data_IF_617137389599
#
_entry.id   IF_617137389599
#
_cell.length_a   1.000
_cell.length_b   1.000
_cell.length_c   1.000
_cell.angle_alpha   90.00
_cell.angle_beta   90.00
_cell.angle_gamma   90.00
#
_symmetry.space_group_name_H-M   'P 1'
#
loop_
_entity.id
_entity.type
_entity.pdbx_description
1 polymer ?
#
# COMPACT_ATOMS: atom_id res chain seq x y z
N UNK A 1 19.49 -0.36 -8.33
CA UNK A 1 20.99 0.24 -8.55
C UNK A 1 20.63 1.47 -7.93
N UNK A 2 21.76 2.23 -7.36
CA UNK A 2 21.65 3.40 -6.62
C UNK A 2 23.05 4.01 -7.40
N UNK A 3 22.02 5.59 -7.72
CA UNK A 3 23.06 6.39 -8.35
C UNK A 3 23.14 7.66 -7.19
N UNK A 4 24.77 7.93 -7.72
CA UNK A 4 24.60 9.16 -6.82
C UNK A 4 23.83 10.33 -6.89
N UNK A 5 23.43 10.94 -5.88
CA UNK A 5 22.50 11.94 -6.38
C UNK A 5 20.82 11.51 -6.39
N UNK A 6 20.50 10.60 -6.12
CA UNK A 6 19.18 10.27 -6.01
C UNK A 6 18.79 9.20 -4.46
N UNK A 7 17.89 9.27 -4.22
CA UNK A 7 17.09 9.01 -3.03
C UNK A 7 17.22 7.37 -2.85
N UNK A 8 17.97 6.94 -1.66
CA UNK A 8 18.07 5.48 -1.34
C UNK A 8 16.90 5.01 -1.49
N UNK A 9 16.75 3.52 -2.24
CA UNK A 9 15.43 3.04 -2.53
C UNK A 9 14.65 3.52 -4.00
N UNK A 10 15.18 4.45 -4.33
CA UNK A 10 14.92 5.05 -6.01
C UNK A 10 14.37 3.79 -6.73
N UNK A 11 13.11 3.89 -7.01
CA UNK A 11 12.70 3.04 -8.37
C UNK A 11 13.13 3.31 -9.49
N UNK A 12 13.49 2.20 -10.00
CA UNK A 12 14.18 2.33 -11.84
C UNK A 12 13.51 1.36 -12.20
N UNK A 13 12.75 1.21 -13.34
CA UNK A 13 11.79 0.50 -14.24
C UNK A 13 11.73 0.93 -15.72
N UNK A 14 10.96 0.20 -16.17
CA UNK A 14 10.73 0.01 -17.63
C UNK A 14 9.39 1.00 -17.89
N UNK A 15 8.82 2.40 -18.70
CA UNK A 15 7.64 2.81 -18.92
C UNK A 15 6.83 1.99 -19.86
N UNK A 16 5.56 1.87 -19.13
CA UNK A 16 4.49 0.95 -19.56
C UNK A 16 3.93 2.00 -20.67
N UNK A 17 3.40 1.49 -21.54
CA UNK A 17 2.53 2.64 -22.68
C UNK A 17 1.07 1.65 -22.61
N UNK A 18 0.98 0.92 -22.37
CA UNK A 18 -0.22 -0.13 -22.19
C UNK A 18 -0.02 -1.54 -22.63
N UNK A 19 -0.94 -2.39 -23.21
CA UNK A 19 -1.07 -3.70 -23.72
C UNK A 19 -1.22 -3.95 -25.53
N UNK A 20 -0.57 -4.93 -25.30
CA UNK A 20 -0.86 -5.29 -26.69
C UNK A 20 -2.03 -5.59 -27.24
N UNK A 21 -2.53 -5.08 -27.90
CA UNK A 21 -4.27 -5.41 -28.69
C UNK A 21 -4.09 -5.55 -29.99
N UNK A 22 -3.22 -5.45 -30.77
CA UNK A 22 -2.89 -5.73 -32.18
C UNK A 22 -2.04 -6.04 -33.08
N UNK A 23 -2.35 -7.20 -34.11
CA UNK A 23 -1.00 -7.72 -34.50
C UNK A 23 -0.17 -6.81 -35.44
N UNK A 24 -0.68 -5.66 -35.25
CA UNK A 24 0.45 -4.49 -36.22
C UNK A 24 1.80 -4.44 -34.86
N UNK A 25 0.54 -4.06 -33.32
CA UNK A 25 1.90 -3.27 -32.23
C UNK A 25 2.77 -4.73 -31.89
N UNK A 26 1.93 -5.97 -32.43
CA UNK A 26 3.10 -7.31 -31.74
C UNK A 26 4.10 -7.61 -32.78
N UNK A 27 4.23 -7.09 -34.02
CA UNK A 27 4.75 -7.10 -35.24
C UNK A 27 6.54 -5.89 -35.54
N UNK A 28 5.50 -4.86 -34.90
CA UNK A 28 6.31 -3.35 -35.32
C UNK A 28 6.88 -2.88 -33.71
N UNK A 29 6.54 -3.18 -33.10
CA UNK A 29 6.91 -2.89 -31.67
C UNK A 29 8.45 -3.94 -30.59
N UNK A 30 9.31 -3.01 -30.26
CA UNK A 30 10.92 -3.49 -29.40
C UNK A 30 10.17 -4.36 -28.57
N UNK A 31 10.55 -5.33 -27.76
CA UNK A 31 10.12 -6.01 -26.66
C UNK A 31 11.14 -6.41 -25.97
N UNK A 32 11.04 -6.56 -24.25
CA UNK A 32 12.05 -6.76 -23.64
C UNK A 32 12.48 -8.32 -23.45
N UNK A 33 13.86 -8.86 -23.96
CA UNK A 33 14.41 -9.77 -24.04
C UNK A 33 14.21 -10.53 -24.89
N UNK A 34 14.18 -12.26 -24.90
CA UNK A 34 13.72 -12.87 -26.35
C UNK A 34 12.23 -13.39 -26.07
N UNK A 35 11.85 -13.43 -25.40
CA UNK A 35 10.57 -13.83 -25.17
C UNK A 35 9.25 -13.74 -26.83
N UNK A 36 8.09 -14.62 -26.23
CA UNK A 36 7.14 -14.29 -27.12
C UNK A 36 6.52 -13.83 -26.60
N UNK A 37 6.44 -12.21 -27.19
CA UNK A 37 5.19 -11.52 -26.84
C UNK A 37 3.53 -11.97 -27.18
N UNK A 38 2.57 -11.45 -26.36
CA UNK A 38 0.85 -11.67 -27.06
C UNK A 38 0.14 -10.61 -26.58
N UNK A 39 -0.91 -11.22 -26.85
CA UNK A 39 -2.36 -9.76 -27.00
C UNK A 39 -2.48 -9.64 -25.29
N UNK A 40 -2.72 -8.89 -24.66
CA UNK A 40 -2.64 -8.67 -23.36
C UNK A 40 -1.45 -8.42 -22.52
N UNK A 41 -0.35 -8.50 -22.85
CA UNK A 41 1.08 -8.45 -22.24
C UNK A 41 1.25 -6.99 -22.60
N UNK A 42 2.06 -6.20 -21.65
CA UNK A 42 2.14 -5.38 -21.13
C UNK A 42 3.44 -4.52 -22.45
N UNK A 43 3.35 -3.60 -22.96
CA UNK A 43 4.25 -2.60 -23.74
C UNK A 43 5.11 -1.46 -23.18
N UNK A 44 6.15 -2.00 -23.63
CA UNK A 44 7.08 -0.99 -22.77
C UNK A 44 7.07 -0.02 -24.15
N UNK A 45 7.79 1.70 -23.93
CA UNK A 45 8.38 2.26 -24.57
C UNK A 45 10.12 2.29 -24.57
N UNK A 46 10.76 2.42 -25.84
CA UNK A 46 12.16 2.42 -26.10
C UNK A 46 12.16 3.92 -25.99
N UNK A 47 13.14 4.10 -25.39
CA UNK A 47 13.24 5.36 -24.66
C UNK A 47 14.46 6.07 -25.44
N UNK A 48 15.16 5.18 -25.50
CA UNK A 48 16.62 6.07 -26.54
C UNK A 48 16.09 5.33 -27.87
N UNK A 49 14.93 4.75 -28.52
CA UNK A 49 15.10 5.27 -30.03
C UNK A 49 15.69 4.21 -30.67
N UNK A 50 16.53 3.16 -29.73
CA UNK A 50 17.36 2.29 -31.13
C UNK A 50 16.66 0.89 -31.22
N UNK A 51 15.27 0.55 -31.49
CA UNK A 51 14.52 -0.33 -31.68
C UNK A 51 14.35 -1.42 -30.88
N UNK A 52 15.33 -1.67 -29.82
CA UNK A 52 15.53 -2.48 -28.70
C UNK A 52 14.88 -1.82 -27.44
N UNK A 53 14.41 -2.83 -26.41
CA UNK A 53 14.20 -2.69 -25.29
C UNK A 53 14.77 -3.04 -24.27
N UNK A 54 16.55 -2.41 -23.73
CA UNK A 54 17.31 -3.29 -22.82
C UNK A 54 17.13 -2.43 -21.57
N UNK A 55 17.79 -2.92 -20.46
CA UNK A 55 18.13 -2.59 -18.67
C UNK A 55 18.85 -1.06 -19.01
N UNK A 56 20.03 -1.39 -19.81
CA UNK A 56 21.05 0.02 -19.85
C UNK A 56 20.03 1.24 -20.47
N UNK A 57 19.70 0.93 -21.87
CA UNK A 57 19.00 2.00 -22.42
C UNK A 57 17.49 2.35 -22.07
N UNK A 58 16.92 1.85 -21.19
CA UNK A 58 15.34 1.85 -21.34
C UNK A 58 14.64 2.01 -19.45
N UNK A 59 15.63 1.59 -18.60
CA UNK A 59 15.27 1.84 -17.55
C UNK A 59 15.41 2.79 -17.19
N UNK A 60 14.04 4.06 -16.47
CA UNK A 60 14.26 5.27 -16.11
C UNK A 60 14.11 5.31 -14.78
N UNK A 61 13.67 6.33 -14.23
CA UNK A 61 13.23 6.68 -12.68
C UNK A 61 11.42 7.02 -12.75
N UNK A 62 10.43 5.79 -12.55
CA UNK A 62 9.38 5.55 -12.83
C UNK A 62 8.56 6.51 -11.65
N UNK A 63 9.05 6.25 -10.28
CA UNK A 63 8.55 6.73 -9.32
C UNK A 63 9.17 7.10 -8.11
N UNK A 64 8.93 7.60 -6.69
CA UNK A 64 9.18 7.95 -5.79
C UNK A 64 10.31 6.90 -5.26
N UNK A 65 11.34 6.87 -4.24
CA UNK A 65 11.61 5.67 -3.55
C UNK A 65 10.70 5.07 -2.60
N UNK A 66 11.22 3.69 -2.28
CA UNK A 66 10.44 2.94 -1.79
C UNK A 66 9.97 3.54 -0.13
N UNK A 67 11.02 4.14 0.47
CA UNK A 67 11.03 4.70 1.74
C UNK A 67 10.59 6.19 1.66
N UNK A 68 9.40 6.67 2.59
CA UNK A 68 8.74 7.70 2.45
C UNK A 68 9.79 9.23 2.72
N UNK A 69 9.62 9.85 1.64
CA UNK A 69 10.84 11.30 1.74
C UNK A 69 10.10 12.34 2.83
N UNK A 70 8.91 12.04 3.21
CA UNK A 70 8.37 12.68 3.97
C UNK A 70 7.32 12.19 4.70
N UNK A 71 7.44 12.10 6.15
CA UNK A 71 6.88 11.49 7.53
C UNK A 71 6.80 12.97 8.42
N UNK A 72 4.83 13.02 8.54
CA UNK A 72 4.08 13.97 9.28
C UNK A 72 3.46 13.44 10.32
N UNK A 73 2.84 14.12 11.26
CA UNK A 73 2.19 14.00 12.20
C UNK A 73 1.70 14.72 13.18
N UNK A 74 0.55 14.63 13.22
CA UNK A 74 -0.51 15.78 14.11
C UNK A 74 -1.56 15.06 14.92
N UNK A 75 -0.73 16.21 16.25
CA UNK A 75 -1.37 15.66 17.99
C UNK A 75 -2.61 17.00 18.12
N UNK A 76 -3.73 16.52 18.50
CA UNK A 76 -4.76 17.43 18.82
C UNK A 76 -5.28 16.82 20.22
N UNK A 77 -5.11 17.79 20.93
CA UNK A 77 -5.86 17.68 22.70
C UNK A 77 -6.05 18.89 22.84
N UNK A 78 -7.67 18.63 23.34
CA UNK A 78 -8.73 19.11 23.50
C UNK A 78 -9.71 18.99 24.99
N UNK A 79 -9.60 19.92 25.65
CA UNK A 79 -9.88 19.78 27.28
C UNK A 79 -11.63 21.01 27.30
N UNK A 80 -12.34 20.40 27.55
CA UNK A 80 -13.61 21.36 28.31
C UNK A 80 -14.60 20.89 29.32
N UNK A 81 -14.76 21.33 30.46
CA UNK A 81 -15.41 21.17 31.61
C UNK A 81 -15.35 19.39 32.13
N UNK A 82 -14.65 18.47 31.90
CA UNK A 82 -14.02 17.24 32.17
C UNK A 82 -14.05 16.38 31.57
N UNK A 83 -14.71 16.89 29.90
CA UNK A 83 -14.31 16.14 28.75
C UNK A 83 -12.52 16.53 28.04
N UNK A 84 -12.18 15.01 27.68
CA UNK A 84 -11.11 15.28 27.20
C UNK A 84 -11.17 14.49 26.18
N UNK A 85 -10.55 14.88 24.64
CA UNK A 85 -10.35 14.87 23.67
C UNK A 85 -8.89 14.76 22.94
N UNK A 86 -8.40 13.23 22.46
CA UNK A 86 -6.86 13.88 22.03
C UNK A 86 -7.10 12.62 20.84
N UNK A 87 -6.62 13.02 19.85
CA UNK A 87 -6.21 12.50 18.31
C UNK A 87 -5.07 12.88 18.17
N UNK A 88 -4.26 11.65 17.25
CA UNK A 88 -2.71 11.49 17.03
C UNK A 88 -3.30 11.11 15.14
N UNK A 89 -2.45 11.71 14.16
CA UNK A 89 -3.07 11.37 12.76
C UNK A 89 -1.26 11.21 12.35
N UNK A 90 -0.67 10.10 11.57
CA UNK A 90 0.64 9.78 11.47
C UNK A 90 -0.07 9.86 10.02
N UNK A 91 1.14 10.04 8.93
CA UNK A 91 0.99 9.83 7.87
C UNK A 91 2.60 10.44 7.17
N UNK A 92 2.68 9.21 5.65
CA UNK A 92 3.75 9.37 4.97
C UNK A 92 3.34 9.58 3.66
N UNK A 93 4.28 10.44 3.21
CA UNK A 93 4.19 10.93 1.53
C UNK A 93 5.44 10.91 0.91
N UNK A 94 5.52 11.01 -0.97
CA UNK A 94 6.48 10.98 -1.27
C UNK A 94 7.11 9.73 -1.65
N UNK A 95 6.21 8.55 -1.63
CA UNK A 95 6.32 6.90 -1.59
C UNK A 95 5.81 6.19 -2.73
N UNK A 96 6.51 5.67 -3.26
CA UNK A 96 5.95 4.71 -4.46
C UNK A 96 6.11 2.94 -3.96
N UNK A 97 5.24 2.27 -4.38
CA UNK A 97 5.61 0.79 -4.18
C UNK A 97 5.33 0.22 -5.34
N UNK A 98 6.03 -1.07 -5.80
CA UNK A 98 5.28 -1.85 -7.07
C UNK A 98 5.31 -3.05 -6.50
N UNK A 99 4.09 -3.26 -7.44
CA UNK A 99 2.96 -4.75 -7.63
C UNK A 99 3.81 -5.63 -8.78
N UNK A 100 5.27 -6.00 -8.59
CA UNK A 100 5.58 -7.09 -9.09
C UNK A 100 5.64 -8.27 -8.32
N UNK A 101 6.13 -9.11 -9.35
CA UNK A 101 6.84 -10.67 -9.16
C UNK A 101 5.13 -11.34 -8.71
N UNK A 102 4.89 -11.74 -7.48
CA UNK A 102 3.51 -11.97 -7.07
C UNK A 102 2.17 -11.93 -7.50
N UNK A 103 2.49 -10.67 -7.78
CA UNK A 103 1.09 -9.77 -8.25
C UNK A 103 1.32 -9.59 -10.30
N UNK A 104 2.25 -10.06 -10.35
CA UNK A 104 2.18 -9.94 -12.16
C UNK A 104 2.02 -10.96 -12.49
N UNK A 105 2.53 -12.19 -12.26
CA UNK A 105 1.94 -13.69 -13.03
C UNK A 105 2.41 -14.86 -12.02
N UNK A 106 1.70 -14.56 -10.64
CA UNK A 106 1.69 -15.81 -9.90
C UNK A 106 2.93 -16.60 -9.74
N UNK A 107 3.41 -16.02 -8.99
CA UNK A 107 5.23 -16.22 -8.98
C UNK A 107 5.40 -17.73 -9.02
N UNK A 108 6.41 -18.22 -9.34
CA UNK A 108 7.15 -19.69 -8.83
C UNK A 108 7.96 -19.55 -7.50
N UNK A 109 7.75 -18.29 -6.61
CA UNK A 109 8.06 -18.55 -5.43
C UNK A 109 7.31 -19.34 -4.65
N UNK A 110 7.52 -19.61 -3.60
CA UNK A 110 6.99 -20.15 -2.75
C UNK A 110 5.74 -19.19 -1.75
N UNK A 111 5.50 -18.04 -2.00
CA UNK A 111 4.65 -17.23 -1.61
C UNK A 111 3.25 -17.41 -2.28
N UNK A 112 2.31 -18.18 -1.82
CA UNK A 112 0.59 -18.44 -1.94
C UNK A 112 -0.07 -17.69 -2.20
N UNK A 113 -0.22 -16.04 -2.12
CA UNK A 113 -0.89 -15.33 -2.55
C UNK A 113 -1.36 -14.74 -3.77
N UNK A 114 -0.50 -15.04 -4.71
CA UNK A 114 -1.06 -14.56 -6.23
C UNK A 114 -0.24 -15.27 -7.24
N UNK A 115 -0.26 -16.41 -6.66
CA UNK A 115 -0.30 -17.39 -8.16
C UNK A 115 -2.08 -17.84 -8.52
N UNK A 116 -2.06 -17.12 -9.64
CA UNK A 116 -3.43 -17.41 -10.66
C UNK A 116 -3.09 -19.06 -10.93
N UNK A 117 -3.84 -19.81 -10.54
CA UNK A 117 -4.22 -21.36 -11.19
C UNK A 117 -2.99 -22.10 -11.49
N UNK A 118 -2.17 -22.01 -10.30
CA UNK A 118 -1.15 -22.63 -9.39
C UNK A 118 -1.23 -23.90 -8.67
N UNK A 119 -1.31 -25.14 -8.67
CA UNK A 119 -1.30 -26.02 -7.46
C UNK A 119 -0.92 -25.30 -5.92
N UNK A 120 -1.98 -25.17 -5.44
CA UNK A 120 -1.68 -24.87 -3.97
C UNK A 120 -1.56 -23.14 -4.17
N UNK A 121 -2.19 -22.54 -5.06
CA UNK A 121 -1.76 -20.81 -5.54
C UNK A 121 -3.20 -20.38 -5.03
N UNK A 122 -2.96 -19.22 -4.64
CA UNK A 122 -4.09 -18.01 -4.08
C UNK A 122 -3.90 -17.28 -4.51
N UNK A 123 -4.26 -16.57 -5.86
CA UNK A 123 -4.75 -15.04 -6.33
C UNK A 123 -5.67 -13.89 -5.95
N UNK A 124 -5.00 -13.02 -5.39
CA UNK A 124 -6.36 -12.08 -5.09
C UNK A 124 -7.80 -11.87 -6.38
N UNK A 125 -8.60 -11.91 -6.23
CA UNK A 125 -9.90 -11.98 -6.78
C UNK A 125 -9.74 -10.71 -7.53
N UNK A 126 -9.45 -9.50 -7.62
CA UNK A 126 -9.18 -8.11 -7.74
C UNK A 126 -8.42 -8.27 -9.20
N UNK A 127 -7.37 -9.33 -8.91
CA UNK A 127 -6.52 -9.71 -10.02
C UNK A 127 -7.13 -10.51 -11.40
N UNK A 128 -8.07 -11.57 -10.63
CA UNK A 128 -8.62 -12.29 -11.99
C UNK A 128 -9.70 -11.86 -12.51
N UNK A 129 -10.05 -10.82 -12.01
CA UNK A 129 -11.66 -10.26 -12.04
C UNK A 129 -11.30 -9.13 -13.33
N UNK A 130 -10.25 -8.03 -13.38
CA UNK A 130 -9.75 -7.02 -13.99
C UNK A 130 -8.63 -7.53 -14.69
N UNK A 131 -8.45 -8.92 -15.19
CA UNK A 131 -7.20 -8.82 -16.28
C UNK A 131 -7.50 -8.70 -17.68
N UNK A 132 -6.78 -9.09 -18.21
CA UNK A 132 -6.67 -8.58 -20.08
C UNK A 132 -7.09 -9.66 -19.97
N UNK A 133 -8.85 -10.32 -21.30
CA UNK A 133 -9.21 -10.92 -22.00
C UNK A 133 -9.41 -9.93 -23.24
N UNK A 134 -9.76 -11.04 -24.48
CA UNK A 134 -10.50 -10.62 -25.68
C UNK A 134 -11.62 -9.66 -25.36
N UNK A 135 -12.40 -10.16 -24.54
CA UNK A 135 -13.96 -9.40 -23.95
C UNK A 135 -13.51 -8.41 -23.03
N UNK A 136 -12.56 -7.78 -22.19
CA UNK A 136 -12.10 -6.62 -21.55
C UNK A 136 -10.73 -6.29 -21.98
N UNK A 137 -10.61 -6.24 -23.16
CA UNK A 137 -9.31 -4.98 -23.56
C UNK A 137 -8.75 -3.75 -22.76
N UNK A 138 -9.74 -3.49 -22.06
CA UNK A 138 -9.45 -2.06 -20.96
C UNK A 138 -9.13 -2.61 -20.05
N UNK A 139 -8.50 -3.92 -19.55
CA UNK A 139 -8.46 -4.47 -18.25
C UNK A 139 -7.33 -3.86 -17.70
N UNK A 140 -7.31 -3.58 -16.12
CA UNK A 140 -6.22 -3.06 -15.63
C UNK A 140 -4.82 -3.62 -15.57
N UNK A 141 -5.10 -4.98 -15.28
CA UNK A 141 -3.80 -5.96 -15.39
C UNK A 141 -4.17 -6.82 -16.33
N UNK A 142 -2.92 -6.94 -16.70
CA UNK A 142 -2.08 -7.59 -18.19
C UNK A 142 -3.24 -9.28 -18.02
N UNK A 143 -2.79 -10.06 -19.13
CA UNK A 143 -3.15 -11.31 -19.17
C UNK A 143 -2.41 -12.14 -18.29
N UNK A 144 -3.47 -13.35 -17.51
CA UNK A 144 -3.53 -13.87 -17.03
C UNK A 144 -2.18 -15.10 -17.81
N UNK A 145 -1.48 -15.93 -16.57
CA UNK A 145 -0.50 -16.72 -17.56
C UNK A 145 -0.50 -18.03 -16.20
N UNK A 146 -0.37 -19.15 -16.41
CA UNK A 146 -0.02 -20.33 -15.29
C UNK A 146 1.43 -20.49 -15.30
N UNK A 147 1.81 -20.31 -16.28
CA UNK A 147 4.33 -20.11 -16.37
C UNK A 147 4.03 -18.51 -16.36
N UNK A 148 5.23 -18.84 -15.93
CA UNK A 148 6.56 -17.71 -15.71
C UNK A 148 6.19 -16.72 -16.94
N UNK A 149 5.94 -15.24 -17.05
CA UNK A 149 6.35 -14.61 -18.05
C UNK A 149 7.06 -13.19 -17.81
N UNK A 150 7.95 -13.38 -18.38
CA UNK A 150 9.17 -12.69 -18.13
C UNK A 150 8.74 -11.02 -18.56
N UNK A 151 7.59 -10.99 -19.56
CA UNK A 151 7.77 -9.44 -20.28
C UNK A 151 6.85 -8.33 -18.85
N UNK A 152 5.77 -9.42 -18.25
CA UNK A 152 4.90 -8.88 -17.78
C UNK A 152 5.05 -8.59 -16.07
N UNK A 153 6.31 -9.23 -15.84
CA UNK A 153 7.10 -9.20 -14.46
C UNK A 153 8.10 -7.96 -14.41
N UNK A 154 8.64 -7.77 -15.48
CA UNK A 154 9.44 -6.64 -14.90
C UNK A 154 9.26 -5.38 -13.95
N UNK A 155 9.76 -4.94 -13.59
CA UNK A 155 9.36 -3.60 -12.61
C UNK A 155 9.24 -2.29 -13.86
N UNK A 156 7.78 -1.76 -13.54
CA UNK A 156 7.81 -0.83 -14.43
C UNK A 156 6.69 0.11 -14.02
N UNK A 157 6.52 1.07 -15.12
CA UNK A 157 5.38 2.32 -14.17
C UNK A 157 4.01 1.02 -14.30
N UNK A 158 3.69 0.32 -15.03
CA UNK A 158 2.41 -0.67 -15.08
C UNK A 158 2.05 -1.25 -13.42
N UNK A 159 3.00 -1.11 -12.89
CA UNK A 159 2.70 -2.31 -11.28
C UNK A 159 3.32 -0.72 -10.41
N UNK A 160 3.67 0.49 -10.54
CA UNK A 160 4.29 1.61 -9.73
C UNK A 160 2.37 1.74 -8.98
N UNK A 161 2.69 1.83 -7.95
CA UNK A 161 1.30 2.60 -6.95
C UNK A 161 1.68 3.73 -6.13
N UNK A 162 0.89 4.29 -5.22
CA UNK A 162 1.22 5.36 -4.82
C UNK A 162 1.23 5.20 -3.15
N UNK A 163 2.05 4.96 -2.18
CA UNK A 163 2.37 4.37 -1.49
C UNK A 163 1.80 5.72 -0.19
N UNK A 164 1.35 6.93 -0.50
CA UNK A 164 1.37 7.89 0.54
C UNK A 164 0.36 7.67 1.39
N UNK A 165 -0.15 7.61 2.66
CA UNK A 165 -1.05 7.66 3.22
C UNK A 165 -1.10 8.93 4.73
N UNK A 166 -2.55 8.68 5.38
CA UNK A 166 -2.50 9.86 6.71
C UNK A 166 -3.31 8.53 7.26
N UNK A 167 -3.20 8.12 8.22
CA UNK A 167 -3.91 7.66 9.32
C UNK A 167 -4.11 8.02 10.60
N UNK A 168 -5.58 8.22 11.29
CA UNK A 168 -5.70 8.14 12.84
C UNK A 168 -5.26 6.89 13.60
N UNK A 169 -3.90 7.11 13.90
CA UNK A 169 -3.07 6.60 15.28
C UNK A 169 -3.67 5.93 16.42
N UNK A 170 -4.31 7.46 17.06
CA UNK A 170 -4.72 7.39 18.54
C UNK A 170 -6.07 8.01 18.57
N UNK A 171 -7.10 7.59 19.04
CA UNK A 171 -8.13 8.29 19.45
C UNK A 171 -8.57 8.04 20.34
N UNK A 172 -8.75 9.10 21.82
CA UNK A 172 -8.83 8.92 23.12
C UNK A 172 -10.33 10.44 23.23
N UNK A 173 -11.39 9.40 23.59
CA UNK A 173 -12.48 10.93 24.17
C UNK A 173 -12.36 10.15 25.84
N UNK A 174 -12.61 10.44 26.72
CA UNK A 174 -13.13 10.61 27.99
C UNK A 174 -13.55 11.83 28.53
N UNK A 175 -14.63 11.27 29.67
CA UNK A 175 -14.47 12.30 30.80
C UNK A 175 -14.00 12.16 32.09
N UNK A 176 -14.04 13.23 33.01
CA UNK A 176 -13.29 12.97 34.36
C UNK A 176 -14.68 13.47 35.09
N UNK A 177 -15.13 13.04 35.84
CA UNK A 177 -15.93 13.20 36.96
C UNK A 177 -15.40 14.29 37.82
N UNK A 178 -16.48 15.29 38.13
CA UNK A 178 -15.94 16.35 38.91
C UNK A 178 -15.89 16.25 40.12
N UNK A 179 -14.95 17.11 40.85
CA UNK A 179 -14.53 16.23 42.64
C UNK A 179 -15.89 16.81 43.29
N UNK A 180 -16.49 17.50 42.97
CA UNK A 180 -17.91 18.29 43.79
C UNK A 180 -18.74 17.35 43.44
N UNK A 181 -18.90 16.16 42.60
CA UNK A 181 -19.87 15.46 42.43
C UNK A 181 -19.87 13.54 43.45
N UNK A 182 -18.58 13.53 43.05
CA UNK A 182 -17.37 12.54 43.74
C UNK A 182 -18.02 12.68 45.12
N UNK A 183 -17.76 13.90 45.76
CA UNK A 183 -17.65 14.32 47.39
C UNK A 183 -19.16 14.34 47.55
N UNK A 184 -20.12 14.55 46.79
CA UNK A 184 -21.75 14.40 47.10
C UNK A 184 -22.30 13.03 47.29
N UNK A 185 -21.52 12.38 46.90
CA UNK A 185 -21.38 10.63 46.32
C UNK A 185 -21.17 9.85 47.73
N UNK A 186 -20.10 10.45 48.50
CA UNK A 186 -18.90 9.82 49.42
C UNK A 186 -18.73 8.49 49.52
N UNK A 187 -18.45 8.23 48.66
CA UNK A 187 -17.83 7.10 47.80
C UNK A 187 -16.37 6.59 47.80
N UNK A 188 -15.48 7.69 48.45
CA UNK A 188 -14.19 7.12 48.96
C UNK A 188 -13.29 7.56 47.69
N UNK A 189 -13.66 8.07 47.08
CA UNK A 189 -12.77 8.25 45.46
C UNK A 189 -13.05 9.78 45.73
N UNK A 190 -11.62 9.78 45.08
CA UNK A 190 -10.64 10.89 44.91
C UNK A 190 -10.73 11.56 43.48
N UNK A 191 -11.20 10.78 42.42
CA UNK A 191 -10.91 10.88 40.89
C UNK A 191 -11.53 9.60 40.04
N UNK A 192 -12.47 10.05 39.15
CA UNK A 192 -12.76 8.82 38.73
C UNK A 192 -13.18 9.60 36.73
N UNK A 193 -12.16 8.71 36.27
CA UNK A 193 -12.46 9.21 34.53
C UNK A 193 -12.89 7.97 34.35
N UNK A 194 -13.57 8.04 33.16
CA UNK A 194 -14.26 6.88 32.16
C UNK A 194 -13.36 7.70 30.39
N UNK A 195 -13.13 6.99 30.23
CA UNK A 195 -12.74 6.92 28.41
C UNK A 195 -12.78 5.27 27.41
N UNK A 196 -12.89 6.32 26.60
CA UNK A 196 -12.70 4.86 25.55
C UNK A 196 -11.58 5.85 24.89
N UNK A 197 -11.40 4.36 23.74
CA UNK A 197 -9.74 5.00 23.06
C UNK A 197 -9.51 3.78 22.02
N UNK A 198 -9.00 4.17 20.62
CA UNK A 198 -9.05 3.39 19.63
C UNK A 198 -7.79 3.81 18.73
N UNK A 199 -7.26 2.73 18.25
CA UNK A 199 -6.03 2.67 17.50
C UNK A 199 -5.82 2.80 16.35
N UNK A 200 -5.75 2.79 15.11
CA UNK A 200 -5.50 2.51 13.52
C UNK A 200 -7.01 2.90 13.32
N UNK A 201 -7.89 3.45 13.75
CA UNK A 201 -9.21 3.50 13.49
C UNK A 201 -9.36 3.81 11.56
N UNK A 202 -8.98 5.01 10.97
CA UNK A 202 -9.44 5.31 10.06
C UNK A 202 -7.84 5.37 9.21
N UNK A 203 -7.64 5.16 8.15
CA UNK A 203 -6.78 5.07 6.89
C UNK A 203 -6.89 5.88 5.84
N UNK A 204 -6.75 7.09 5.66
CA UNK A 204 -6.72 7.91 4.22
C UNK A 204 -5.58 7.15 2.97
N UNK A 205 -6.18 6.28 2.07
CA UNK A 205 -4.86 6.29 1.39
C UNK A 205 -5.25 5.48 -0.11
N UNK A 206 -4.78 5.66 -1.39
CA UNK A 206 -5.06 5.19 -2.72
C UNK A 206 -4.53 4.06 -2.94
N UNK A 207 -3.85 3.67 -1.32
CA UNK A 207 -2.99 2.14 -1.59
C UNK A 207 -4.24 0.80 -0.69
N UNK A 208 -4.70 0.32 -2.46
CA UNK A 208 -5.66 -0.52 -1.30
C UNK A 208 -5.73 -2.06 -1.71
N UNK A 209 -4.41 -2.48 -1.96
CA UNK A 209 -3.85 -3.23 -2.33
C UNK A 209 -3.39 -4.56 -0.49
N UNK A 210 -2.93 -3.56 0.03
CA UNK A 210 -2.52 -4.10 1.75
C UNK A 210 -2.23 -2.72 2.67
N UNK A 211 -1.93 -3.01 4.00
CA UNK A 211 -1.74 -1.96 4.55
C UNK A 211 -0.22 -0.81 4.12
N UNK A 212 -0.46 0.10 3.72
CA UNK A 212 0.35 1.57 3.56
C UNK A 212 1.22 1.34 4.53
N UNK A 213 1.65 0.93 5.75
CA UNK A 213 2.95 1.23 6.29
C UNK A 213 3.70 0.07 6.36
N UNK A 214 3.09 -0.89 5.45
CA UNK A 214 4.25 -2.36 5.10
C UNK A 214 5.37 -1.94 4.33
N UNK A 215 6.94 -2.03 4.59
CA UNK A 215 8.32 -1.80 4.34
C UNK A 215 8.24 -2.44 3.06
N UNK A 216 7.35 -3.73 2.89
CA UNK A 216 8.20 -4.95 2.04
C UNK A 216 6.08 -5.45 1.52
N UNK A 217 5.71 -4.58 0.21
CA UNK A 217 4.25 -5.41 0.11
C UNK A 217 3.44 -6.78 -0.22
N UNK A 218 4.78 -7.24 -0.91
CA UNK A 218 4.90 -8.56 -1.30
C UNK A 218 5.53 -9.82 -0.77
N UNK A 219 5.72 -9.51 0.47
CA UNK A 219 5.94 -10.52 1.63
C UNK A 219 4.52 -10.73 2.09
N UNK A 220 3.42 -10.53 2.10
CA UNK A 220 2.15 -10.99 3.27
C UNK A 220 2.40 -10.77 4.58
N UNK A 221 3.23 -9.54 4.93
CA UNK A 221 2.88 -9.13 6.39
C UNK A 221 1.25 -8.73 6.92
N UNK A 222 0.86 -9.00 7.86
CA UNK A 222 0.08 -9.09 8.76
C UNK A 222 -0.67 -7.62 9.19
N UNK A 223 -1.99 -7.13 8.45
CA UNK A 223 -2.05 -5.55 8.69
C UNK A 223 -2.19 -4.68 9.83
N UNK A 224 -2.31 -3.78 10.05
CA UNK A 224 -2.47 -3.21 11.37
C UNK A 224 -3.20 -3.21 12.06
N UNK A 225 -3.68 -3.92 12.75
CA UNK A 225 -5.04 -4.08 13.53
C UNK A 225 -5.89 -2.41 13.94
N UNK A 226 -6.87 -2.69 14.22
CA UNK A 226 -7.83 -1.53 14.74
C UNK A 226 -8.22 -2.12 15.97
N UNK A 227 -7.68 -1.39 17.40
CA UNK A 227 -8.26 -2.03 18.66
C UNK A 227 -9.28 -0.78 18.98
N UNK A 228 -9.99 -1.37 19.63
CA UNK A 228 -10.93 -0.51 21.00
C UNK A 228 -11.05 -0.90 22.09
N UNK A 229 -10.92 0.00 23.23
CA UNK A 229 -10.73 -0.51 24.45
C UNK A 229 -11.51 0.70 25.22
N UNK A 230 -12.61 0.50 26.27
CA UNK A 230 -13.43 0.93 27.12
C UNK A 230 -12.20 0.64 28.98
N UNK A 231 -12.31 1.96 29.35
CA UNK A 231 -11.21 1.98 30.80
C UNK A 231 -12.06 2.82 31.19
N UNK A 232 -12.06 2.37 32.65
CA UNK A 232 -12.23 3.15 34.25
C UNK A 232 -11.46 3.26 34.91
N UNK A 233 -10.43 4.70 35.08
CA UNK A 233 -9.53 4.67 36.26
C UNK A 233 -10.43 5.40 37.39
N UNK A 234 -10.12 4.89 38.31
CA UNK A 234 -10.02 5.39 39.48
C UNK A 234 -9.35 5.73 40.85
N UNK A 235 -8.92 6.54 41.59
CA UNK A 235 -8.08 6.87 42.38
C UNK A 235 -8.88 6.88 43.59
N UNK A 236 -8.38 6.58 45.33
CA UNK A 236 -9.14 6.37 46.44
C UNK A 236 -8.47 7.32 46.67
N UNK A 237 -9.71 8.36 47.59
CA UNK A 237 -9.51 9.60 48.69
C UNK A 237 -8.19 9.42 49.69
N UNK A 238 -7.25 9.87 49.75
CA UNK A 238 -6.65 10.06 50.97
C UNK A 238 -7.11 10.14 52.31
N UNK A 239 -7.03 9.72 53.49
CA UNK A 239 -7.46 9.16 54.35
C UNK A 239 -6.96 10.42 55.03
#
# INVERSE_FOLDING_TARGET
RTNIGEPLGQIYGYKAIGLYQTQEQLDNRPFVGNGVQRFGDIMYEDINGDGKITQDGDRVKIGHSTLPELNYSLSMDFNWKGFNLSALWQGAAIVSYTLNGTYSHGSMDNTVYTRPFYSGGNAPYYLVEDSWTPENVNARYPRLSAIHNGNNAYTSSWWLVNGNFLRLKNLQFGYTIPKKILAKANIGLSNVRVYVAGTNLFTFTEFKYCDPEMAIINNGYYPQQKNYSCLLYTSPSPR
#
